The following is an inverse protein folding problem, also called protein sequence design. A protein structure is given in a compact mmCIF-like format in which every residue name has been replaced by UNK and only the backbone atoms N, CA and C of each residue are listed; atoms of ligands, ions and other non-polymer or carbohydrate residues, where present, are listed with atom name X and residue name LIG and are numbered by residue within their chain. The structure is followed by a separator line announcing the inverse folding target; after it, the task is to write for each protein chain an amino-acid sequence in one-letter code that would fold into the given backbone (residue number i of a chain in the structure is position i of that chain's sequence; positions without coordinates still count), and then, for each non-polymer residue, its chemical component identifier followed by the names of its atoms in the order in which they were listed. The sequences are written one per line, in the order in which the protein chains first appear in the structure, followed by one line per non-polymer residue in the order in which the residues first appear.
data_IF_952194944701
#
_entry.id   IF_952194944701
#
_cell.length_a   1.000
_cell.length_b   1.000
_cell.length_c   1.000
_cell.angle_alpha   90.00
_cell.angle_beta   90.00
_cell.angle_gamma   90.00
#
_symmetry.space_group_name_H-M   'P 1'
#
loop_
_entity.id
_entity.type
_entity.pdbx_description
1 polymer ?
#
# COMPACT_ATOMS: atom_id res chain seq x y z
N UNK A 1 -22.62 -34.15 3.99
CA UNK A 1 -20.91 -33.55 4.18
C UNK A 1 -21.02 -31.87 4.36
N UNK A 2 -22.27 -31.40 4.45
CA UNK A 2 -22.50 -29.73 4.27
C UNK A 2 -22.74 -29.41 5.86
N UNK A 3 -23.61 -30.74 6.46
CA UNK A 3 -23.19 -30.71 8.03
C UNK A 3 -22.39 -30.37 9.05
N UNK A 4 -21.23 -31.07 8.27
CA UNK A 4 -19.94 -31.35 8.77
C UNK A 4 -18.70 -30.07 8.44
N UNK A 5 -19.05 -29.53 7.65
CA UNK A 5 -18.11 -27.93 7.20
C UNK A 5 -19.39 -27.38 8.45
N UNK A 6 -20.46 -26.96 8.58
CA UNK A 6 -21.29 -25.99 9.17
C UNK A 6 -21.22 -26.26 10.68
N UNK A 7 -20.82 -27.59 11.00
CA UNK A 7 -20.50 -27.81 12.39
C UNK A 7 -19.14 -27.31 12.85
N UNK A 8 -17.99 -27.75 12.23
CA UNK A 8 -16.78 -27.22 11.92
C UNK A 8 -16.65 -25.47 12.11
N UNK A 9 -16.94 -24.68 11.18
CA UNK A 9 -17.45 -23.64 10.90
C UNK A 9 -17.91 -22.64 11.74
N UNK A 10 -19.11 -23.10 12.38
CA UNK A 10 -19.55 -22.73 13.80
C UNK A 10 -19.10 -22.61 14.88
N UNK A 11 -18.55 -23.76 15.11
CA UNK A 11 -17.70 -23.78 16.56
C UNK A 11 -16.09 -22.77 15.97
N UNK A 12 -15.80 -22.34 14.99
CA UNK A 12 -14.11 -21.71 14.67
C UNK A 12 -14.71 -20.56 14.75
N UNK A 13 -16.06 -20.16 14.22
CA UNK A 13 -16.46 -18.67 13.98
C UNK A 13 -16.42 -18.08 15.87
N UNK A 14 -17.12 -19.09 16.27
CA UNK A 14 -17.08 -18.71 17.86
C UNK A 14 -15.68 -19.00 18.89
N UNK A 15 -14.82 -20.07 18.88
CA UNK A 15 -13.42 -19.97 18.63
C UNK A 15 -12.24 -20.52 17.95
N UNK A 16 -11.39 -19.53 17.61
CA UNK A 16 -10.48 -20.24 16.47
C UNK A 16 -9.37 -21.02 17.01
N UNK A 17 -9.02 -21.02 18.25
CA UNK A 17 -8.24 -21.67 18.81
C UNK A 17 -8.64 -23.21 18.86
N UNK A 18 -8.34 -23.88 18.55
CA UNK A 18 -8.48 -25.78 18.83
C UNK A 18 -7.83 -25.91 19.96
N UNK A 19 -8.62 -26.21 21.32
CA UNK A 19 -8.30 -26.84 21.95
C UNK A 19 -8.36 -28.20 21.95
N UNK A 20 -7.44 -28.88 22.85
CA UNK A 20 -7.87 -30.81 22.80
C UNK A 20 -8.93 -31.09 23.22
N UNK A 21 -9.91 -30.67 24.22
CA UNK A 21 -11.07 -30.93 24.72
C UNK A 21 -12.10 -31.04 23.09
N UNK A 22 -11.96 -29.33 22.44
CA UNK A 22 -12.78 -29.14 21.46
C UNK A 22 -12.48 -29.59 20.75
N UNK A 23 -11.38 -29.98 19.74
CA UNK A 23 -10.44 -31.38 18.95
C UNK A 23 -11.32 -32.63 19.53
N UNK A 24 -11.48 -33.19 20.46
CA UNK A 24 -11.76 -34.51 20.16
C UNK A 24 -13.44 -34.24 20.67
N UNK A 25 -14.16 -33.51 20.78
CA UNK A 25 -15.17 -33.37 21.04
C UNK A 25 -15.79 -33.61 19.55
N UNK A 26 -15.49 -32.34 18.69
CA UNK A 26 -15.87 -32.06 17.50
C UNK A 26 -15.63 -33.60 16.55
N UNK A 27 -14.15 -34.17 16.80
CA UNK A 27 -13.91 -35.13 16.13
C UNK A 27 -15.07 -36.52 16.66
N UNK A 28 -15.80 -36.64 17.64
CA UNK A 28 -16.29 -37.77 17.71
C UNK A 28 -17.74 -36.99 17.45
N UNK A 29 -18.14 -35.83 17.57
CA UNK A 29 -19.63 -35.38 17.12
C UNK A 29 -20.04 -35.94 15.54
N UNK A 30 -18.92 -35.48 14.95
CA UNK A 30 -18.51 -35.50 13.18
C UNK A 30 -18.00 -37.01 12.97
N UNK A 31 -17.73 -37.93 13.54
CA UNK A 31 -17.25 -39.17 12.90
C UNK A 31 -15.97 -39.09 12.42
N UNK A 32 -15.09 -37.61 12.57
CA UNK A 32 -13.52 -37.84 11.91
C UNK A 32 -12.76 -37.68 12.84
N UNK A 33 -11.81 -38.42 12.13
CA UNK A 33 -10.17 -38.33 12.66
C UNK A 33 -9.60 -36.92 13.97
N UNK A 34 -9.76 -37.03 14.86
CA UNK A 34 -8.95 -35.79 15.45
C UNK A 34 -7.73 -35.26 14.95
N UNK A 35 -6.97 -35.74 13.82
CA UNK A 35 -6.03 -34.88 13.02
C UNK A 35 -6.86 -34.54 11.64
N UNK A 36 -7.67 -34.68 11.00
CA UNK A 36 -8.94 -33.90 10.01
C UNK A 36 -9.39 -32.65 10.60
N UNK A 37 -9.41 -32.84 11.67
CA UNK A 37 -10.14 -31.47 12.45
C UNK A 37 -9.22 -30.33 12.87
N UNK A 38 -7.69 -31.12 13.39
CA UNK A 38 -6.83 -30.11 13.37
C UNK A 38 -6.42 -29.38 12.10
N UNK A 39 -6.21 -30.49 10.77
CA UNK A 39 -6.17 -29.61 9.83
C UNK A 39 -6.92 -29.08 9.14
N UNK A 40 -8.00 -29.10 9.13
CA UNK A 40 -9.55 -28.31 8.91
C UNK A 40 -9.20 -26.97 9.34
N UNK A 41 -8.68 -26.85 11.13
CA UNK A 41 -8.90 -25.56 11.31
C UNK A 41 -7.05 -24.81 11.25
N UNK A 42 -6.29 -25.50 10.87
CA UNK A 42 -5.26 -24.96 10.10
C UNK A 42 -5.54 -24.16 9.14
N UNK A 43 -5.93 -24.85 7.73
CA UNK A 43 -6.24 -24.64 6.43
C UNK A 43 -7.48 -23.21 6.58
N UNK A 44 -7.71 -23.17 7.36
CA UNK A 44 -9.07 -22.22 7.86
C UNK A 44 -8.82 -20.67 8.24
N UNK A 45 -7.65 -21.25 9.41
CA UNK A 45 -6.61 -19.68 9.32
C UNK A 45 -5.66 -19.42 8.38
N UNK A 46 -5.46 -20.43 7.77
CA UNK A 46 -4.86 -20.05 6.75
C UNK A 46 -5.16 -19.28 5.31
N UNK A 47 -6.42 -19.84 5.27
CA UNK A 47 -7.53 -19.34 4.21
C UNK A 47 -8.28 -17.71 5.02
N UNK A 48 -8.09 -17.79 6.23
CA UNK A 48 -8.62 -16.51 7.05
C UNK A 48 -7.87 -15.01 6.27
N UNK A 49 -6.20 -15.79 7.07
CA UNK A 49 -5.23 -15.32 6.39
C UNK A 49 -4.65 -14.43 5.41
N UNK A 50 -5.21 -15.02 4.86
CA UNK A 50 -4.94 -14.47 3.07
C UNK A 50 -6.35 -13.98 2.38
N UNK A 51 -7.06 -14.24 3.12
CA UNK A 51 -8.34 -13.32 2.76
C UNK A 51 -8.28 -12.00 3.71
N UNK A 52 -8.18 -11.90 4.81
CA UNK A 52 -7.41 -10.81 4.83
C UNK A 52 -6.57 -9.88 4.07
N UNK A 53 -5.18 -10.18 3.90
CA UNK A 53 -4.53 -9.80 3.42
C UNK A 53 -4.97 -9.21 1.94
N UNK A 54 -5.37 -10.42 1.62
CA UNK A 54 -6.16 -9.84 -0.21
C UNK A 54 -7.30 -8.39 0.09
N UNK A 55 -8.08 -8.49 0.86
CA UNK A 55 -9.14 -7.43 1.38
C UNK A 55 -8.05 -6.46 2.14
N UNK A 56 -7.10 -5.81 2.49
CA UNK A 56 -6.23 -5.11 3.09
C UNK A 56 -5.20 -4.54 1.59
N UNK A 57 -5.15 -5.16 0.97
CA UNK A 57 -4.49 -4.76 -0.33
C UNK A 57 -5.26 -4.31 -1.16
N UNK A 58 -6.47 -4.92 -1.23
CA UNK A 58 -7.52 -4.16 -2.68
C UNK A 58 -7.73 -2.43 -2.10
N UNK A 59 -8.02 -2.50 -0.26
CA UNK A 59 -8.03 -1.12 0.32
C UNK A 59 -7.02 -0.36 0.10
N UNK A 60 -5.69 -0.49 0.13
CA UNK A 60 -4.33 0.06 -0.29
C UNK A 60 -4.46 0.68 -1.40
N UNK A 61 -4.25 0.04 -2.59
CA UNK A 61 -4.70 0.05 -3.99
C UNK A 61 -6.58 1.38 -4.45
N UNK A 62 -7.16 1.45 -3.85
CA UNK A 62 -8.10 2.40 -3.56
C UNK A 62 -7.84 3.39 -2.86
N UNK A 63 -6.87 3.46 -1.83
CA UNK A 63 -6.61 4.46 -1.07
C UNK A 63 -5.60 5.13 -2.05
N UNK A 64 -4.75 4.54 -2.56
CA UNK A 64 -3.83 5.35 -3.26
C UNK A 64 -4.19 5.88 -5.00
N UNK A 65 -5.23 4.62 -5.75
CA UNK A 65 -6.33 5.71 -6.54
C UNK A 65 -6.71 7.12 -5.85
N UNK A 66 -7.82 7.25 -5.10
CA UNK A 66 -8.09 8.35 -4.84
C UNK A 66 -6.96 9.33 -4.38
N UNK A 67 -5.64 9.17 -3.59
CA UNK A 67 -4.41 10.30 -3.29
C UNK A 67 -4.07 10.75 -5.05
N UNK A 68 -3.99 9.58 -5.61
CA UNK A 68 -3.42 9.79 -7.45
C UNK A 68 -4.33 10.93 -7.83
N UNK A 69 -5.88 10.74 -7.81
CA UNK A 69 -6.65 11.25 -8.60
C UNK A 69 -6.99 12.94 -7.86
N UNK A 70 -6.36 12.84 -6.37
CA UNK A 70 -6.27 13.99 -5.22
C UNK A 70 -5.09 14.61 -6.13
N UNK A 71 -3.68 14.65 -6.41
CA UNK A 71 -2.71 15.41 -6.78
C UNK A 71 -2.73 15.75 -8.10
N UNK A 72 -3.57 14.72 -9.55
CA UNK A 72 -3.94 15.18 -10.27
C UNK A 72 -4.50 16.64 -10.67
N UNK A 73 -5.62 16.71 -9.57
CA UNK A 73 -6.78 17.75 -9.43
C UNK A 73 -6.18 18.69 -8.88
N UNK A 74 -4.83 18.85 -7.79
CA UNK A 74 -4.42 19.82 -7.43
C UNK A 74 -2.95 20.10 -8.32
N UNK A 75 -2.22 19.57 -9.35
CA UNK A 75 -1.32 20.40 -9.92
C UNK A 75 -2.14 21.07 -10.89
N UNK A 76 -3.39 20.50 -11.50
CA UNK A 76 -4.66 21.34 -12.87
C UNK A 76 -5.02 22.74 -11.46
N UNK A 77 -5.07 22.97 -10.22
CA UNK A 77 -5.06 24.09 -9.92
C UNK A 77 -4.34 24.86 -9.55
N UNK A 78 -2.84 24.59 -9.51
CA UNK A 78 -1.46 24.96 -9.54
C UNK A 78 -1.14 25.64 -10.51
N UNK A 79 -1.62 25.00 -11.61
CA UNK A 79 -1.62 25.23 -12.85
C UNK A 79 -2.21 26.77 -13.88
N UNK A 80 -3.57 26.37 -13.13
CA UNK A 80 -4.65 27.57 -13.45
C UNK A 80 -3.87 28.65 -12.16
N UNK A 81 -3.80 28.78 -11.33
CA UNK A 81 -3.48 29.85 -10.37
C UNK A 81 -2.06 29.92 -11.20
N UNK A 82 -1.35 29.57 -11.27
CA UNK A 82 0.16 29.91 -12.26
C UNK A 82 -0.43 31.02 -13.47
N UNK A 83 -1.05 30.43 -14.37
CA UNK A 83 -1.57 31.09 -15.60
C UNK A 83 -2.37 32.93 -14.64
N UNK A 84 -3.33 32.50 -13.99
CA UNK A 84 -3.75 33.28 -13.54
C UNK A 84 -3.01 34.93 -13.09
N UNK A 85 -1.84 33.93 -12.19
CA UNK A 85 -0.99 35.24 -11.62
C UNK A 85 -0.23 35.87 -12.66
N UNK A 86 0.36 34.42 -13.73
CA UNK A 86 1.07 35.43 -15.00
C UNK A 86 0.48 36.44 -15.64
N UNK A 87 -1.03 36.25 -15.80
CA UNK A 87 -1.94 36.91 -16.39
C UNK A 87 -1.74 38.57 -15.70
N UNK A 88 -2.53 38.68 -14.24
CA UNK A 88 -2.61 39.64 -13.71
C UNK A 88 -0.79 40.31 -13.46
N UNK A 89 0.60 39.34 -13.56
CA UNK A 89 1.71 40.42 -13.82
C UNK A 89 1.71 40.89 -15.34
N UNK A 90 1.12 40.36 -16.07
CA UNK A 90 1.13 41.34 -17.44
C UNK A 90 0.43 42.42 -17.31
N UNK A 91 -0.59 42.38 -16.88
CA UNK A 91 -1.78 43.50 -17.15
C UNK A 91 -1.21 44.60 -15.95
N UNK A 92 -0.25 43.97 -15.20
CA UNK A 92 0.27 45.39 -14.07
C UNK A 92 1.71 45.95 -14.65
N UNK A 93 2.03 45.32 -15.52
CA UNK A 93 3.45 45.84 -16.22
C UNK A 93 3.16 47.26 -17.40
N UNK A 94 3.75 48.40 -17.00
CA UNK A 94 3.25 49.64 -17.72
C UNK A 94 3.61 49.35 -19.61
N UNK A 95 2.83 49.58 -20.21
CA UNK A 95 3.57 49.18 -21.65
C UNK A 95 4.25 50.43 -21.66
N UNK A 96 5.74 50.20 -21.07
CA UNK A 96 6.75 51.28 -21.73
C UNK A 96 7.59 50.18 -23.02
N UNK A 97 7.10 51.01 -24.03
CA UNK A 97 7.88 51.05 -25.30
C UNK A 97 9.08 52.09 -24.85
N UNK A 98 10.55 51.29 -24.99
CA UNK A 98 11.57 51.67 -26.23
C UNK A 98 12.77 51.08 -25.84
N UNK A 99 13.76 50.93 -26.15
CA UNK A 99 15.09 50.20 -26.87
C UNK A 99 16.02 50.71 -25.38
N UNK A 100 17.06 49.84 -24.77
CA UNK A 100 18.29 49.88 -24.71
C UNK A 100 19.21 48.74 -25.01
N UNK A 101 19.94 48.47 -26.35
CA UNK A 101 20.66 47.36 -25.98
C UNK A 101 22.14 47.69 -25.05
N UNK A 102 22.36 46.93 -24.13
CA UNK A 102 23.95 47.18 -23.90
C UNK A 102 24.39 45.25 -23.66
N UNK A 103 25.66 45.56 -23.90
CA UNK A 103 26.43 44.08 -23.76
C UNK A 103 27.68 44.12 -23.49
N UNK A 104 28.17 43.69 -22.44
CA UNK A 104 29.02 43.27 -21.97
C UNK A 104 29.53 42.10 -20.49
N UNK A 105 29.42 40.80 -20.46
CA UNK A 105 30.89 40.12 -20.44
C UNK A 105 31.87 40.22 -19.12
N UNK A 106 31.05 38.98 -18.36
CA UNK A 106 32.90 39.06 -17.84
C UNK A 106 31.96 37.19 -17.69
N UNK A 107 33.69 36.28 -17.26
CA UNK A 107 33.84 35.21 -17.62
C UNK A 107 33.38 33.81 -17.54
N UNK A 108 33.43 32.71 -17.22
CA UNK A 108 33.03 31.77 -16.59
C UNK A 108 34.02 31.01 -15.67
N UNK A 109 33.04 30.51 -14.34
CA UNK A 109 34.07 29.60 -13.24
C UNK A 109 33.20 28.09 -13.63
N UNK A 110 33.72 27.35 -13.85
CA UNK A 110 33.31 25.64 -14.10
C UNK A 110 34.03 25.50 -12.27
N UNK A 111 33.11 25.20 -11.67
CA UNK A 111 33.58 23.71 -10.57
C UNK A 111 32.65 22.54 -10.64
N UNK A 112 33.22 21.76 -10.73
CA UNK A 112 33.05 20.24 -10.93
C UNK A 112 31.78 19.62 -9.62
N UNK A 113 31.07 18.60 -10.29
CA UNK A 113 29.47 18.58 -9.66
C UNK A 113 30.30 17.80 -8.54
N UNK A 114 29.41 18.00 -7.31
CA UNK A 114 29.32 17.56 -6.28
C UNK A 114 28.21 16.11 -5.74
N UNK A 115 28.62 14.71 -6.22
CA UNK A 115 28.42 13.56 -5.62
C UNK A 115 27.06 13.54 -4.76
N UNK A 116 25.76 13.39 -5.08
CA UNK A 116 24.92 12.59 -3.82
C UNK A 116 24.45 11.82 -4.50
N UNK A 117 25.27 10.52 -3.33
CA UNK A 117 25.26 9.31 -3.19
C UNK A 117 23.40 8.86 -2.77
N UNK A 118 23.32 8.45 -3.92
CA UNK A 118 21.77 7.52 -4.26
C UNK A 118 21.39 6.42 -2.83
N UNK A 119 21.57 6.76 -1.89
CA UNK A 119 20.89 5.70 -0.85
C UNK A 119 20.37 4.62 -1.44
N UNK A 120 21.01 3.45 -1.63
CA UNK A 120 20.63 2.02 -1.34
C UNK A 120 19.68 1.60 0.06
N UNK A 121 18.25 1.51 -0.82
CA UNK A 121 17.26 0.96 -0.14
C UNK A 121 17.54 -0.26 0.33
N UNK A 122 17.94 -1.04 1.23
CA UNK A 122 17.96 -2.03 1.69
C UNK A 122 16.89 -2.87 2.28
N UNK A 123 16.36 -3.69 1.41
CA UNK A 123 14.98 -4.53 1.82
C UNK A 123 15.61 -5.62 2.26
N UNK A 124 15.74 -5.17 3.69
CA UNK A 124 15.59 -6.65 4.92
C UNK A 124 14.47 -7.35 4.55
N UNK A 125 14.51 -8.06 3.82
CA UNK A 125 13.50 -9.05 3.73
C UNK A 125 14.03 -9.87 4.51
N UNK A 126 14.15 -10.68 6.22
CA UNK A 126 14.01 -11.23 6.64
C UNK A 126 12.64 -12.33 6.77
N UNK A 127 12.78 -13.16 5.67
CA UNK A 127 11.63 -14.60 5.79
C UNK A 127 12.23 -14.87 6.83
N UNK A 128 11.05 -15.23 8.17
CA UNK A 128 10.82 -16.00 9.28
C UNK A 128 11.26 -17.22 8.91
N UNK A 129 12.05 -17.97 9.25
CA UNK A 129 12.49 -19.50 8.77
C UNK A 129 11.18 -19.90 9.59
N UNK A 130 10.12 -21.05 9.08
CA UNK A 130 9.08 -21.58 9.75
C UNK A 130 9.00 -23.30 8.93
N UNK A 131 10.31 -23.36 8.34
CA UNK A 131 9.72 -25.10 7.90
C UNK A 131 11.11 -25.58 8.37
N UNK A 132 11.20 -26.29 10.08
CA UNK A 132 11.92 -27.02 10.59
C UNK A 132 11.10 -27.58 11.78
N UNK A 133 10.39 -28.61 11.08
CA UNK A 133 9.84 -30.20 12.12
C UNK A 133 9.07 -30.82 11.94
#
# INVERSE_FOLDING_TARGET
MHDQLRLLETSFNTNQKLTTEVKFELARELGLPPRQVAIWYQNRRARRKANTMEDDHKKIQMDLGDVLAGNIRLDKEIGMLRNELNTAQQLLLPASSSATTLPSLTAPCNDHPTSNTRGDIICNREMPACFLQ
#
